data_IF_875680676847
#
_entry.id   IF_875680676847
#
_cell.length_a   1.000
_cell.length_b   1.000
_cell.length_c   1.000
_cell.angle_alpha   90.00
_cell.angle_beta   90.00
_cell.angle_gamma   90.00
#
_symmetry.space_group_name_H-M   'P 1'
#
loop_
_entity.id
_entity.type
_entity.pdbx_description
1 polymer ?
#
# COMPACT_ATOMS: atom_id res chain seq x y z
N UNK A 1 7.40 -14.93 8.37
CA UNK A 1 7.37 -14.53 7.07
C UNK A 1 6.96 -13.11 7.04
N UNK A 2 8.14 -12.31 5.88
CA UNK A 2 7.43 -10.78 6.24
C UNK A 2 7.36 -10.53 4.91
N UNK A 3 5.63 -9.44 4.69
CA UNK A 3 5.23 -9.07 3.33
C UNK A 3 4.96 -7.86 3.78
N UNK A 4 4.50 -6.99 2.52
CA UNK A 4 4.21 -5.91 2.68
C UNK A 4 3.30 -5.17 1.59
N UNK A 5 2.01 -4.57 1.93
CA UNK A 5 1.54 -3.98 1.09
C UNK A 5 1.81 -2.71 0.80
N UNK A 6 1.25 -1.79 -0.35
CA UNK A 6 0.93 -0.26 -0.50
C UNK A 6 -0.39 -0.25 -0.75
N UNK A 7 -0.55 0.78 0.77
CA UNK A 7 -1.99 1.20 1.38
C UNK A 7 -1.99 2.61 1.13
N UNK A 8 -3.27 3.32 0.76
CA UNK A 8 -4.05 4.38 0.94
C UNK A 8 -4.83 4.63 2.09
N UNK A 9 -4.48 5.51 2.84
CA UNK A 9 -4.92 6.23 4.30
C UNK A 9 -6.05 6.70 3.99
N UNK A 10 -6.70 7.38 4.43
CA UNK A 10 -7.83 8.24 4.69
C UNK A 10 -6.92 9.39 5.56
N UNK A 11 -7.39 10.85 5.03
CA UNK A 11 -6.66 12.29 5.27
C UNK A 11 -7.02 12.38 6.78
N UNK A 12 -8.49 11.98 7.05
CA UNK A 12 -8.82 12.78 8.44
C UNK A 12 -8.75 11.90 9.44
N UNK A 13 -8.74 10.47 9.27
CA UNK A 13 -9.04 9.49 10.10
C UNK A 13 -7.33 8.57 9.91
N UNK A 14 -6.73 8.77 9.34
CA UNK A 14 -5.45 8.41 8.93
C UNK A 14 -5.17 6.65 9.03
N UNK A 15 -6.60 6.08 8.75
CA UNK A 15 -7.27 4.54 8.84
C UNK A 15 -7.07 3.84 7.41
N UNK A 16 -6.34 3.11 7.14
CA UNK A 16 -6.53 2.12 5.90
C UNK A 16 -7.91 2.04 5.37
N UNK A 17 -7.67 2.81 4.07
CA UNK A 17 -9.41 2.77 3.59
C UNK A 17 -9.06 2.26 1.76
N UNK A 18 -7.87 1.52 1.58
CA UNK A 18 -7.52 1.36 0.17
C UNK A 18 -6.06 0.28 0.05
N UNK A 19 -5.88 -0.67 -1.01
CA UNK A 19 -4.60 -1.63 -0.91
C UNK A 19 -4.55 -1.44 -2.36
N UNK A 20 -3.41 -1.44 -2.64
CA UNK A 20 -2.70 -1.50 -4.07
C UNK A 20 -3.11 -3.06 -4.63
N UNK A 21 -2.84 -3.55 -6.14
CA UNK A 21 -3.64 -4.90 -6.61
C UNK A 21 -3.43 -4.20 -7.81
N UNK A 22 -2.45 -3.28 -8.62
CA UNK A 22 -2.61 -2.88 -9.70
C UNK A 22 -3.42 -1.79 -10.20
N UNK A 23 -4.75 -1.60 -9.15
CA UNK A 23 -5.49 -0.49 -8.77
C UNK A 23 -5.40 -0.04 -7.48
N UNK A 24 -6.99 0.24 -7.50
CA UNK A 24 -7.14 0.40 -5.65
C UNK A 24 -7.63 -0.54 -5.37
N UNK A 25 -8.31 -1.22 -4.04
CA UNK A 25 -9.17 -2.43 -3.87
C UNK A 25 -9.43 -1.89 -2.53
N UNK A 26 -10.80 -2.27 -1.62
CA UNK A 26 -10.73 -2.23 -0.27
C UNK A 26 -10.90 -3.43 0.09
N UNK A 27 -10.65 -4.38 -0.49
CA UNK A 27 -10.38 -5.92 0.20
C UNK A 27 -8.92 -6.30 -0.02
N UNK A 28 -8.51 -6.11 1.34
CA UNK A 28 -7.06 -6.45 1.71
C UNK A 28 -7.09 -7.80 1.42
N UNK A 29 -7.87 -9.00 1.52
CA UNK A 29 -7.06 -10.14 0.69
C UNK A 29 -7.22 -9.84 -0.80
N UNK A 30 -7.10 -9.37 -1.72
CA UNK A 30 -6.92 -8.72 -3.00
C UNK A 30 -5.98 -7.75 -3.25
N UNK A 31 -5.04 -7.56 -2.04
CA UNK A 31 -4.13 -6.74 -1.89
C UNK A 31 -2.94 -7.44 -2.84
N UNK A 32 -2.12 -6.84 -3.68
CA UNK A 32 -0.88 -7.16 -3.89
C UNK A 32 0.11 -7.76 -2.92
N UNK A 33 0.30 -8.67 -2.72
CA UNK A 33 1.30 -9.06 -1.79
C UNK A 33 2.64 -9.17 -2.29
N UNK A 34 3.95 -8.56 -1.47
CA UNK A 34 5.57 -8.22 -1.81
C UNK A 34 5.95 -8.81 -0.51
N UNK A 35 7.14 -9.44 -0.94
CA UNK A 35 7.82 -9.52 -0.38
C UNK A 35 9.37 -8.82 0.09
N UNK A 36 9.39 -7.81 -0.37
CA UNK A 36 10.94 -6.73 -0.87
C UNK A 36 10.54 -5.86 -0.41
N UNK A 37 10.49 -4.84 0.07
CA UNK A 37 10.57 -3.48 0.81
C UNK A 37 11.02 -2.52 -0.63
N UNK A 38 12.19 -3.25 -0.92
CA UNK A 38 12.31 -1.88 -1.99
C UNK A 38 10.86 -2.50 -3.39
N UNK A 39 10.59 -3.49 -3.52
CA UNK A 39 9.60 -3.42 -4.34
C UNK A 39 8.13 -2.46 -4.17
N UNK A 40 7.82 -2.81 -2.63
CA UNK A 40 7.19 -2.11 -2.41
C UNK A 40 7.09 -0.96 -2.00
N UNK A 41 8.54 0.09 -2.17
CA UNK A 41 8.56 1.57 -1.99
C UNK A 41 8.72 1.90 -3.58
N UNK A 42 9.12 1.25 -4.66
CA UNK A 42 9.15 1.61 -6.21
C UNK A 42 7.82 1.55 -6.17
N UNK A 43 6.57 0.38 -5.85
CA UNK A 43 4.65 0.79 -6.33
C UNK A 43 4.61 1.88 -5.56
N UNK A 44 4.78 2.06 -4.68
CA UNK A 44 4.72 3.50 -3.83
C UNK A 44 5.13 4.96 -4.47
N UNK A 45 6.20 4.33 -4.74
CA UNK A 45 6.98 6.04 -5.32
C UNK A 45 6.25 6.47 -6.91
N UNK A 46 5.96 5.13 -7.48
CA UNK A 46 5.15 5.33 -8.97
C UNK A 46 3.56 6.11 -8.51
N UNK A 47 3.11 5.33 -7.33
CA UNK A 47 1.39 5.92 -7.17
C UNK A 47 1.34 7.38 -6.57
N UNK A 48 2.45 7.20 -5.79
CA UNK A 48 2.64 8.87 -5.70
C UNK A 48 3.06 9.55 -6.62
N UNK A 49 3.67 9.35 -7.59
CA UNK A 49 3.70 10.22 -8.66
C UNK A 49 2.81 10.55 -9.34
N UNK A 50 1.49 9.49 -9.55
CA UNK A 50 0.40 9.57 -10.23
C UNK A 50 -0.79 10.29 -9.26
N UNK A 51 -0.89 10.72 -8.32
CA UNK A 51 -1.97 10.92 -7.54
C UNK A 51 -0.81 11.97 -6.22
N UNK A 52 -0.10 13.19 -6.74
CA UNK A 52 0.50 13.73 -6.12
C UNK A 52 -0.63 14.50 -4.65
N UNK A 53 -1.59 14.51 -5.12
CA UNK A 53 -2.39 15.13 -3.84
C UNK A 53 -2.71 14.02 -2.74
N UNK A 54 -2.41 13.18 -3.12
CA UNK A 54 -2.72 11.81 -2.17
C UNK A 54 -1.47 11.81 -1.75
N UNK A 55 -0.23 11.93 -1.84
CA UNK A 55 1.36 11.19 -1.80
C UNK A 55 1.87 10.68 -0.64
N UNK A 56 0.96 11.64 0.14
CA UNK A 56 1.55 11.53 1.46
C UNK A 56 0.62 10.61 2.50
N UNK A 57 -0.62 10.00 1.80
CA UNK A 57 -1.55 9.39 1.87
C UNK A 57 -1.05 7.69 1.65
N UNK A 58 -0.24 7.68 0.28
CA UNK A 58 0.14 6.35 0.17
C UNK A 58 1.55 5.52 1.02
N UNK A 59 1.07 5.04 1.51
CA UNK A 59 2.35 4.33 2.51
C UNK A 59 2.69 2.52 2.12
N UNK A 60 4.19 2.41 2.54
CA UNK A 60 4.11 1.10 2.61
C UNK A 60 3.87 0.04 3.84
N UNK A 61 3.36 -0.80 4.28
CA UNK A 61 3.03 -0.93 5.50
C UNK A 61 3.74 -2.50 5.42
N UNK A 62 4.42 -3.04 6.78
CA UNK A 62 4.95 -4.22 6.97
C UNK A 62 4.20 -5.02 7.84
N UNK A 63 4.09 -5.81 7.10
CA UNK A 63 2.73 -7.41 7.33
C UNK A 63 3.25 -8.76 8.06
N UNK A 64 3.46 -8.90 9.06
CA UNK A 64 3.87 -10.35 9.29
C UNK A 64 2.62 -10.95 9.18
N UNK A 65 3.12 -11.95 8.34
CA UNK A 65 2.34 -12.88 7.80
C UNK A 65 2.81 -14.43 8.73
N UNK A 66 1.30 -14.88 8.93
CA UNK A 66 1.37 -16.66 9.55
C UNK A 66 1.96 -17.47 8.21
N UNK A 67 2.90 -18.00 9.03
CA UNK A 67 3.19 -19.34 8.07
C UNK A 67 2.14 -20.72 8.00
#
# INVERSE_FOLDING_TARGET
MTIYHVTLRDRETHTVVGYYNGAWTTDRRRALTLRWREAAEAHAARMRDRCPRNAELITVEEIAAAD
#
